data_IF_237500467181
#
_entry.id   IF_237500467181
#
_cell.length_a   1.000
_cell.length_b   1.000
_cell.length_c   1.000
_cell.angle_alpha   90.00
_cell.angle_beta   90.00
_cell.angle_gamma   90.00
#
_symmetry.space_group_name_H-M   'P 1'
#
loop_
_entity.id
_entity.type
_entity.pdbx_description
1 polymer ?
#
# COMPACT_ATOMS: atom_id res chain seq x y z
N UNK A 1 20.36 0.22 21.55
CA UNK A 1 19.16 0.30 20.71
C UNK A 1 18.24 1.48 21.00
N UNK A 2 18.08 2.31 20.02
CA UNK A 2 17.26 3.45 20.18
C UNK A 2 15.78 3.38 20.56
N UNK A 3 15.72 4.11 22.16
CA UNK A 3 14.11 3.97 22.29
C UNK A 3 13.11 5.08 21.83
N UNK A 4 12.97 5.30 20.42
CA UNK A 4 12.68 6.52 20.15
C UNK A 4 11.98 6.63 18.47
N UNK A 5 11.26 7.62 18.13
CA UNK A 5 11.24 7.59 16.73
C UNK A 5 11.96 8.50 16.10
N UNK A 6 12.75 7.31 15.18
CA UNK A 6 14.21 7.67 14.50
C UNK A 6 13.86 8.36 13.10
N UNK A 7 14.03 9.39 12.26
CA UNK A 7 13.91 9.82 11.32
C UNK A 7 14.61 9.21 10.08
N UNK A 8 13.57 8.19 9.14
CA UNK A 8 14.75 7.42 8.57
C UNK A 8 14.08 8.58 7.14
N UNK A 9 15.48 8.90 6.26
CA UNK A 9 15.09 9.51 5.50
C UNK A 9 14.29 9.15 4.53
N UNK A 10 13.63 7.79 4.11
CA UNK A 10 12.38 7.31 3.05
C UNK A 10 11.61 6.91 3.60
N UNK A 11 11.33 7.32 5.03
CA UNK A 11 10.65 6.77 5.89
C UNK A 11 8.84 7.14 5.18
N UNK A 12 8.14 8.73 4.57
CA UNK A 12 7.97 9.23 3.96
C UNK A 12 7.24 8.57 2.56
N UNK A 13 8.06 8.15 1.80
CA UNK A 13 7.90 7.45 0.88
C UNK A 13 7.12 5.98 0.68
N UNK A 14 7.52 5.21 1.98
CA UNK A 14 7.51 3.88 2.28
C UNK A 14 5.62 4.20 2.91
N UNK A 15 5.38 5.17 3.83
CA UNK A 15 3.88 5.31 4.57
C UNK A 15 3.42 6.26 3.49
N UNK A 16 3.77 7.12 2.87
CA UNK A 16 2.79 7.62 1.65
C UNK A 16 2.09 6.09 0.52
N UNK A 17 3.04 5.27 0.23
CA UNK A 17 2.48 3.65 -0.14
C UNK A 17 1.50 3.17 0.48
N UNK A 18 1.66 2.88 1.48
CA UNK A 18 0.97 2.44 2.52
C UNK A 18 -0.35 3.40 2.87
N UNK A 19 -0.24 4.28 3.09
CA UNK A 19 -1.54 5.03 2.70
C UNK A 19 -2.49 5.06 1.90
N UNK A 20 -2.09 5.42 0.65
CA UNK A 20 -2.63 5.27 -0.39
C UNK A 20 -3.35 3.39 -0.71
N UNK A 21 -2.69 2.45 -0.01
CA UNK A 21 -2.99 1.17 -0.15
C UNK A 21 -4.67 0.95 1.20
N UNK A 22 -4.22 1.86 2.34
CA UNK A 22 -5.75 2.12 2.62
C UNK A 22 -7.10 2.25 2.37
N UNK A 23 -6.99 2.82 0.59
CA UNK A 23 -8.02 3.31 0.12
C UNK A 23 -9.13 2.20 -0.66
N UNK A 24 -8.14 0.87 -0.69
CA UNK A 24 -8.74 -0.47 -1.39
C UNK A 24 -9.35 -1.10 -0.14
N UNK A 25 -10.71 -0.87 -0.33
CA UNK A 25 -11.57 -1.94 0.51
C UNK A 25 -11.73 -3.23 0.86
N UNK A 26 -10.76 -3.80 -0.11
CA UNK A 26 -10.65 -5.15 0.09
C UNK A 26 -8.91 -5.11 1.14
N UNK A 27 -8.58 -4.47 0.98
CA UNK A 27 -7.23 -4.70 2.16
C UNK A 27 -7.78 -3.81 3.79
N UNK A 28 -8.77 -3.74 3.72
CA UNK A 28 -9.46 -2.75 4.94
C UNK A 28 -9.86 -4.01 6.05
N UNK A 29 -9.56 -5.35 5.43
CA UNK A 29 -10.39 -6.32 6.66
C UNK A 29 -10.11 -7.55 5.87
N UNK A 30 -9.29 -8.48 6.93
CA UNK A 30 -8.85 -9.62 6.24
C UNK A 30 -9.99 -11.04 6.39
N UNK A 31 -10.62 -11.20 5.21
CA UNK A 31 -11.62 -12.01 5.17
C UNK A 31 -11.34 -13.05 4.75
N UNK A 32 -9.78 -13.43 4.84
CA UNK A 32 -9.14 -14.73 4.06
C UNK A 32 -8.60 -15.53 4.92
N UNK A 33 -9.18 -16.74 4.75
CA UNK A 33 -8.52 -18.03 6.02
C UNK A 33 -7.14 -18.22 5.71
N UNK A 34 -6.47 -17.98 4.64
CA UNK A 34 -5.05 -17.50 3.99
C UNK A 34 -4.11 -17.03 3.71
N UNK A 35 -3.06 -16.45 4.50
CA UNK A 35 -2.38 -15.51 4.13
C UNK A 35 -2.29 -15.07 2.78
N UNK A 36 -1.44 -16.20 1.83
CA UNK A 36 -1.15 -16.33 0.53
C UNK A 36 -2.13 -15.30 -0.40
N UNK A 37 -3.66 -14.94 -0.01
CA UNK A 37 -4.56 -14.88 -0.34
C UNK A 37 -4.25 -13.11 0.21
N UNK A 38 -4.51 -12.33 1.00
CA UNK A 38 -3.94 -11.64 1.04
C UNK A 38 -2.80 -10.90 0.95
N UNK A 39 -2.05 -11.44 0.43
CA UNK A 39 -0.81 -10.85 0.20
C UNK A 39 -0.88 -10.74 -1.44
N UNK A 40 -1.87 -12.04 -1.85
CA UNK A 40 -2.38 -11.52 -3.27
C UNK A 40 -2.61 -10.35 -3.68
N UNK A 41 -3.73 -10.23 -3.00
CA UNK A 41 -4.64 -8.88 -2.85
C UNK A 41 -3.76 -7.79 -2.77
N UNK A 42 -2.76 -7.13 -2.12
CA UNK A 42 -1.91 -6.29 -1.60
C UNK A 42 -0.95 -6.48 -2.90
N UNK A 43 -0.80 -7.39 -3.56
CA UNK A 43 0.45 -6.99 -4.51
C UNK A 43 -0.67 -6.49 -5.91
N UNK A 44 -1.86 -6.97 -6.05
CA UNK A 44 -2.62 -6.63 -7.18
C UNK A 44 -3.43 -4.79 -6.93
N UNK A 45 -2.99 -4.77 -5.37
CA UNK A 45 -3.63 -3.46 -5.27
C UNK A 45 -2.41 -2.23 -5.59
N UNK A 46 -0.86 -2.82 -4.92
CA UNK A 46 -0.07 -2.07 -5.71
C UNK A 46 0.48 -2.17 -7.10
N UNK A 47 0.08 -3.20 -7.68
CA UNK A 47 0.64 -3.06 -9.30
C UNK A 47 -0.60 -1.47 -9.72
N UNK A 48 -2.23 -1.70 -9.69
CA UNK A 48 -2.84 -1.13 -9.94
C UNK A 48 -2.96 0.44 -9.56
N UNK A 49 -1.87 0.30 -8.08
CA UNK A 49 -1.27 2.24 -8.17
C UNK A 49 -0.56 2.71 -9.13
N UNK A 50 0.38 1.60 -9.53
CA UNK A 50 1.71 1.96 -10.00
C UNK A 50 0.98 2.11 -11.54
N UNK A 51 0.25 1.63 -12.12
CA UNK A 51 -0.21 1.45 -13.14
C UNK A 51 -0.83 3.02 -13.48
N UNK A 52 -2.03 3.06 -12.33
CA UNK A 52 -2.41 4.74 -12.47
C UNK A 52 -1.64 5.51 -11.97
N UNK A 53 -0.59 5.39 -11.79
CA UNK A 53 0.94 6.52 -11.64
C UNK A 53 1.25 6.81 -12.80
N UNK A 54 1.25 5.66 -13.73
CA UNK A 54 2.22 5.25 -14.91
C UNK A 54 1.33 5.73 -15.98
N UNK A 55 0.51 5.62 -15.98
CA UNK A 55 -0.71 6.04 -17.56
C UNK A 55 -0.90 7.39 -17.24
N UNK A 56 -1.50 8.35 -15.91
CA UNK A 56 -1.12 9.79 -15.92
C UNK A 56 -2.71 9.74 -16.15
N UNK A 57 -3.39 8.68 -16.57
CA UNK A 57 -5.08 9.21 -16.68
C UNK A 57 -5.64 9.95 -15.52
N UNK A 58 -5.92 11.09 -15.20
CA UNK A 58 -6.75 12.10 -14.74
C UNK A 58 -8.19 11.66 -15.79
N UNK A 59 -8.72 10.69 -14.23
CA UNK A 59 -10.31 10.84 -13.97
C UNK A 59 -11.30 11.69 -13.73
N UNK A 60 -11.06 13.01 -14.63
CA UNK A 60 -11.96 14.05 -14.87
C UNK A 60 -13.09 14.40 -15.70
#
# INVERSE_FOLDING_TARGET
VSTGFEVLLTRWIVEGTLGWLSFYRRLQADYEYRCSHSATMLWIAHLRLLLKRRTGRKDY
#
